data_IF_028744043806
#
_entry.id   IF_028744043806
#
_cell.length_a   1.000
_cell.length_b   1.000
_cell.length_c   1.000
_cell.angle_alpha   90.00
_cell.angle_beta   90.00
_cell.angle_gamma   90.00
#
_symmetry.space_group_name_H-M   'P 1'
#
loop_
_entity.id
_entity.type
_entity.pdbx_description
1 polymer ?
#
# COMPACT_ATOMS: atom_id res chain seq x y z
N UNK A 1 -27.49 32.30 -23.28
CA UNK A 1 -26.33 32.76 -22.77
C UNK A 1 -26.14 32.97 -21.42
N UNK A 2 -25.50 31.85 -20.58
CA UNK A 2 -25.44 31.22 -19.21
C UNK A 2 -23.93 32.38 -18.93
N UNK A 3 -24.45 33.63 -17.57
CA UNK A 3 -23.87 34.44 -17.41
C UNK A 3 -22.86 33.49 -16.52
N UNK A 4 -21.47 34.43 -16.48
CA UNK A 4 -20.48 34.28 -16.17
C UNK A 4 -19.95 33.35 -14.43
N UNK A 5 -20.97 33.92 -13.96
CA UNK A 5 -21.02 33.83 -12.13
C UNK A 5 -21.09 32.36 -12.17
N UNK A 6 -22.36 31.59 -12.64
CA UNK A 6 -22.68 30.42 -13.06
C UNK A 6 -22.14 29.47 -13.66
N UNK A 7 -20.90 29.88 -14.38
CA UNK A 7 -19.81 29.24 -14.77
C UNK A 7 -18.67 28.73 -14.20
N UNK A 8 -18.86 29.85 -13.23
CA UNK A 8 -17.43 29.81 -12.24
C UNK A 8 -17.90 28.92 -11.02
N UNK A 9 -18.93 28.86 -10.65
CA UNK A 9 -20.03 28.32 -9.28
C UNK A 9 -19.61 26.89 -10.27
N UNK A 10 -20.45 26.24 -10.91
CA UNK A 10 -20.26 24.93 -11.46
C UNK A 10 -18.70 24.46 -11.57
N UNK A 11 -18.09 25.26 -11.98
CA UNK A 11 -16.71 24.97 -12.29
C UNK A 11 -15.97 24.68 -10.68
N UNK A 12 -16.18 25.31 -9.52
CA UNK A 12 -15.64 25.15 -8.36
C UNK A 12 -16.51 24.31 -7.51
N UNK A 13 -17.77 24.03 -8.02
CA UNK A 13 -18.30 22.85 -7.64
C UNK A 13 -17.83 21.57 -7.87
N UNK A 14 -17.99 21.06 -9.17
CA UNK A 14 -17.01 20.29 -9.86
C UNK A 14 -16.03 20.05 -9.40
N UNK A 15 -15.04 21.03 -9.46
CA UNK A 15 -13.40 20.83 -8.69
C UNK A 15 -13.78 20.17 -7.09
N UNK A 16 -14.20 20.74 -6.24
CA UNK A 16 -14.93 20.36 -5.24
C UNK A 16 -15.19 18.97 -5.10
N UNK A 17 -16.10 18.29 -5.90
CA UNK A 17 -16.42 17.25 -5.70
C UNK A 17 -15.03 16.25 -6.53
N UNK A 18 -14.49 16.37 -7.68
CA UNK A 18 -13.64 15.62 -8.03
C UNK A 18 -12.40 15.33 -6.84
N UNK A 19 -11.78 16.75 -6.03
CA UNK A 19 -10.82 16.34 -5.21
C UNK A 19 -11.69 15.40 -4.04
N UNK A 20 -12.56 15.39 -3.55
CA UNK A 20 -13.21 14.75 -2.78
C UNK A 20 -13.16 13.54 -2.84
N UNK A 21 -13.61 12.56 -4.46
CA UNK A 21 -13.25 11.40 -4.92
C UNK A 21 -11.72 10.93 -5.19
N UNK A 22 -10.99 12.00 -5.00
CA UNK A 22 -9.35 11.58 -5.28
C UNK A 22 -9.24 11.13 -3.69
N UNK A 23 -9.59 11.84 -3.18
CA UNK A 23 -9.08 11.98 -1.31
C UNK A 23 -9.72 10.59 -0.77
N UNK A 24 -10.41 10.38 -1.18
CA UNK A 24 -11.65 9.37 -0.72
C UNK A 24 -11.07 7.95 -1.41
N UNK A 25 -10.14 7.74 -2.53
CA UNK A 25 -9.73 6.70 -3.13
C UNK A 25 -8.39 6.77 -2.21
N UNK A 26 -7.96 7.72 -2.28
CA UNK A 26 -6.30 7.33 -1.70
C UNK A 26 -6.64 7.50 -0.13
N UNK A 27 -7.39 7.74 0.74
CA UNK A 27 -7.48 7.82 2.18
C UNK A 27 -8.00 5.87 2.26
N UNK A 28 -9.10 5.72 1.02
CA UNK A 28 -9.23 4.33 1.74
C UNK A 28 -7.77 3.58 0.90
N UNK A 29 -6.41 3.41 -0.08
CA UNK A 29 -5.87 2.77 -0.13
C UNK A 29 -4.49 2.83 1.09
N UNK A 30 -4.65 4.06 2.15
CA UNK A 30 -3.57 3.98 2.96
C UNK A 30 -4.48 3.25 3.58
N UNK A 31 -5.70 2.61 3.94
CA UNK A 31 -6.14 1.82 5.12
C UNK A 31 -5.29 0.44 5.34
N UNK A 32 -4.68 -0.08 6.38
CA UNK A 32 -4.21 -1.67 6.32
C UNK A 32 -5.08 -2.29 5.95
N UNK A 33 -5.15 -3.50 5.54
CA UNK A 33 -5.86 -4.43 5.24
C UNK A 33 -6.74 -4.31 4.09
N UNK A 34 -7.32 -2.80 3.85
CA UNK A 34 -8.29 -2.33 2.80
C UNK A 34 -7.11 -2.15 1.24
N UNK A 35 -5.92 -1.54 1.52
CA UNK A 35 -5.06 -1.04 0.78
C UNK A 35 -5.36 -0.33 -0.91
N UNK A 36 -4.72 -0.78 -1.67
CA UNK A 36 -5.30 -0.29 -3.05
C UNK A 36 -6.28 -1.57 -3.65
N UNK A 37 -6.17 -2.81 -2.84
CA UNK A 37 -7.04 -3.77 -3.13
C UNK A 37 -8.30 -3.73 -3.36
N UNK A 38 -8.79 -3.33 -2.15
CA UNK A 38 -10.13 -2.76 -1.71
C UNK A 38 -10.47 -1.27 -2.40
N UNK A 39 -9.55 -0.26 -2.71
CA UNK A 39 -9.42 0.91 -3.17
C UNK A 39 -10.04 1.27 -4.34
N UNK A 40 -9.34 -0.30 -5.48
CA UNK A 40 -9.46 0.24 -6.96
C UNK A 40 -10.74 -0.68 -7.04
N UNK A 41 -11.25 -1.49 -6.30
CA UNK A 41 -12.76 -2.29 -7.11
C UNK A 41 -14.39 -1.11 -6.27
N UNK A 42 -13.87 -0.44 -5.21
CA UNK A 42 -14.74 0.37 -4.72
C UNK A 42 -15.16 1.17 -5.68
N UNK A 43 -13.97 2.14 -6.26
CA UNK A 43 -13.97 3.14 -7.37
C UNK A 43 -14.55 2.48 -8.43
N UNK A 44 -14.11 1.65 -9.27
CA UNK A 44 -14.47 1.43 -10.00
C UNK A 44 -16.14 0.86 -9.98
N UNK A 45 -16.38 -0.12 -9.45
CA UNK A 45 -17.98 -0.75 -8.76
C UNK A 45 -18.64 0.58 -8.40
N UNK A 46 -18.69 1.49 -7.87
CA UNK A 46 -19.01 2.46 -7.80
C UNK A 46 -19.44 3.96 -8.83
N UNK A 47 -18.51 3.88 -9.23
CA UNK A 47 -18.68 4.39 -10.93
C UNK A 47 -17.88 5.81 -10.66
N UNK A 48 -16.77 6.32 -9.31
CA UNK A 48 -16.91 7.56 -9.07
C UNK A 48 -16.86 9.23 -9.95
N UNK A 49 -16.93 8.35 -11.34
CA UNK A 49 -16.54 9.56 -12.03
C UNK A 49 -14.98 9.91 -12.41
N UNK A 50 -14.00 8.90 -11.78
CA UNK A 50 -12.60 9.27 -12.16
C UNK A 50 -12.26 8.90 -13.37
N UNK A 51 -11.45 8.89 -14.09
CA UNK A 51 -10.79 8.18 -14.83
C UNK A 51 -10.23 6.98 -14.37
N UNK A 52 -10.26 6.10 -15.17
CA UNK A 52 -9.40 4.38 -14.79
C UNK A 52 -8.04 4.62 -14.00
N UNK A 53 -7.20 5.31 -15.49
CA UNK A 53 -5.73 5.76 -14.83
C UNK A 53 -5.28 6.46 -13.45
N UNK A 54 -6.35 7.44 -13.25
CA UNK A 54 -6.55 8.20 -11.93
C UNK A 54 -6.61 7.13 -10.72
N UNK A 55 -7.92 6.72 -10.69
CA UNK A 55 -7.64 5.81 -10.00
C UNK A 55 -6.78 4.95 -9.70
N UNK A 56 -6.02 4.31 -10.48
CA UNK A 56 -4.74 3.27 -10.17
C UNK A 56 -3.82 4.32 -9.69
N UNK A 57 -3.25 5.43 -10.44
CA UNK A 57 -2.27 5.96 -10.01
C UNK A 57 -2.79 7.07 -8.57
N UNK A 58 -3.59 7.23 -7.71
CA UNK A 58 -4.18 7.62 -6.33
C UNK A 58 -3.95 6.79 -5.54
N UNK A 59 -4.97 5.98 -5.83
CA UNK A 59 -4.42 4.11 -5.04
C UNK A 59 -3.12 3.64 -4.80
N UNK A 60 -2.42 4.07 -5.86
CA UNK A 60 -1.25 3.32 -6.05
C UNK A 60 0.03 4.08 -5.18
N UNK A 61 -0.10 5.72 -5.01
CA UNK A 61 0.21 6.74 -4.17
C UNK A 61 -0.32 6.78 -2.68
N UNK A 62 -1.52 6.90 -2.70
CA UNK A 62 -2.13 6.27 -1.39
C UNK A 62 -1.19 5.01 -0.57
N UNK A 63 -0.72 4.14 -1.17
CA UNK A 63 -0.44 2.24 -0.68
C UNK A 63 0.98 3.17 -0.26
N UNK A 64 1.85 3.65 -1.39
CA UNK A 64 3.13 3.57 -1.36
C UNK A 64 2.82 4.50 -0.21
N UNK A 65 2.77 5.72 0.24
CA UNK A 65 2.89 7.18 0.89
C UNK A 65 3.16 6.40 2.40
N UNK A 66 2.33 5.19 3.08
CA UNK A 66 2.73 5.04 4.14
C UNK A 66 4.32 3.85 4.37
N UNK A 67 5.04 3.40 3.47
CA UNK A 67 5.78 2.50 3.21
C UNK A 67 6.99 3.21 3.85
N UNK A 68 7.76 3.95 3.55
CA UNK A 68 8.56 4.28 4.14
C UNK A 68 8.66 4.63 5.84
N UNK A 69 6.96 5.63 5.99
CA UNK A 69 6.75 5.71 8.00
C UNK A 69 7.03 3.96 8.30
N UNK A 70 6.30 3.05 7.84
CA UNK A 70 5.76 1.87 8.18
C UNK A 70 7.64 1.58 8.90
N UNK A 71 8.22 0.90 7.63
CA UNK A 71 9.48 0.78 8.15
C UNK A 71 10.50 1.02 8.94
N UNK A 72 10.39 2.74 8.67
CA UNK A 72 11.04 3.24 9.98
C UNK A 72 10.52 2.75 11.24
N UNK A 73 9.26 3.39 11.55
CA UNK A 73 8.46 3.11 12.34
C UNK A 73 8.29 1.72 13.35
N UNK A 74 8.01 0.31 12.13
CA UNK A 74 8.56 -0.66 12.98
C UNK A 74 9.12 -1.12 13.78
N UNK A 75 10.56 -0.50 13.13
CA UNK A 75 11.74 -0.83 14.05
C UNK A 75 11.96 0.05 15.04
N UNK A 76 11.73 1.13 15.39
CA UNK A 76 12.09 1.55 16.14
C UNK A 76 10.97 1.76 16.94
N UNK A 77 9.82 0.92 17.02
CA UNK A 77 8.95 0.51 17.98
C UNK A 77 9.47 -0.50 18.61
N UNK A 78 10.16 -1.18 17.98
CA UNK A 78 10.53 -3.05 18.35
C UNK A 78 11.95 -2.50 19.19
N UNK A 79 12.36 -1.52 18.49
CA UNK A 79 14.07 -0.96 19.44
C UNK A 79 13.45 -0.72 21.01
N UNK A 80 12.27 0.22 20.68
CA UNK A 80 11.58 1.24 21.91
C UNK A 80 10.88 0.12 22.72
N UNK A 81 10.29 -0.66 22.66
CA UNK A 81 9.71 -1.95 23.47
C UNK A 81 10.21 -3.19 23.77
N UNK A 82 11.56 -3.04 23.13
CA UNK A 82 13.07 -3.78 23.58
C UNK A 82 13.58 -3.34 25.22
N UNK A 83 13.58 -2.00 25.36
CA UNK A 83 14.05 -1.52 26.36
C UNK A 83 12.79 -1.18 27.38
N UNK A 84 11.92 -1.26 27.56
CA UNK A 84 10.60 -0.90 28.44
C UNK A 84 10.97 -2.02 29.63
N UNK A 85 10.12 -1.89 30.86
CA UNK A 85 10.44 -2.36 31.93
C UNK A 85 9.77 -3.62 31.54
N UNK A 86 8.28 -3.36 31.19
CA UNK A 86 7.00 -4.92 30.78
C UNK A 86 8.33 -6.23 29.95
N UNK A 87 8.67 -7.05 30.90
CA UNK A 87 9.25 -8.24 31.01
C UNK A 87 8.71 -8.85 29.52
N UNK A 88 7.23 -9.07 29.31
CA UNK A 88 6.45 -9.41 28.27
C UNK A 88 6.92 -8.81 26.90
N UNK A 89 6.56 -7.44 27.17
CA UNK A 89 6.56 -6.86 25.88
C UNK A 89 8.32 -7.02 25.45
N UNK A 90 9.45 -6.75 26.29
CA UNK A 90 10.64 -6.95 26.14
C UNK A 90 11.07 -8.02 25.41
N UNK A 91 10.59 -9.21 26.00
CA UNK A 91 10.87 -10.45 25.52
C UNK A 91 10.37 -10.65 24.25
N UNK A 92 9.27 -9.68 23.97
CA UNK A 92 8.71 -10.49 22.49
C UNK A 92 9.08 -9.64 21.44
N UNK A 93 9.57 -8.16 21.86
CA UNK A 93 10.41 -7.13 21.13
C UNK A 93 11.68 -7.56 20.82
N UNK A 94 12.69 -8.36 21.63
CA UNK A 94 13.88 -8.34 21.47
C UNK A 94 13.69 -10.20 20.98
N UNK A 95 12.68 -10.86 20.79
CA UNK A 95 12.33 -12.06 20.03
C UNK A 95 12.63 -11.94 18.70
N UNK A 96 11.41 -10.70 18.30
CA UNK A 96 11.30 -10.17 17.31
C UNK A 96 12.23 -9.86 16.26
N UNK A 97 13.28 -8.87 16.96
CA UNK A 97 14.53 -8.41 16.57
C UNK A 97 15.40 -9.19 16.07
N UNK A 98 15.52 -10.18 17.05
CA UNK A 98 16.77 -11.19 17.21
C UNK A 98 16.23 -12.61 16.23
N UNK A 99 15.14 -13.06 16.26
CA UNK A 99 14.48 -13.79 15.08
C UNK A 99 14.36 -12.78 13.81
N UNK A 100 13.88 -12.02 13.62
CA UNK A 100 14.30 -11.21 12.15
C UNK A 100 15.35 -11.01 11.47
N UNK A 101 16.31 -10.60 12.44
CA UNK A 101 17.52 -10.08 12.07
C UNK A 101 18.61 -11.42 11.25
N UNK A 102 18.33 -12.68 12.32
CA UNK A 102 19.14 -13.75 12.20
C UNK A 102 18.37 -14.23 10.88
N UNK A 103 17.08 -14.45 10.72
CA UNK A 103 15.98 -14.94 9.35
C UNK A 103 16.35 -14.49 8.26
N UNK A 104 16.42 -12.55 8.41
CA UNK A 104 17.16 -11.60 6.92
C UNK A 104 18.24 -12.01 6.79
N UNK A 105 19.56 -11.76 7.61
CA UNK A 105 20.97 -12.61 7.46
C UNK A 105 20.84 -13.78 6.79
N UNK A 106 20.61 -14.42 7.46
CA UNK A 106 20.30 -16.28 6.17
C UNK A 106 19.64 -16.39 5.43
N UNK A 107 18.68 -15.24 4.99
CA UNK A 107 17.65 -15.87 3.71
C UNK A 107 18.58 -14.33 2.89
N UNK A 108 19.07 -13.41 2.92
CA UNK A 108 20.22 -12.48 2.25
C UNK A 108 21.19 -13.68 1.78
N UNK A 109 22.04 -14.73 3.05
CA UNK A 109 23.32 -15.21 1.71
C UNK A 109 22.91 -16.43 1.45
N UNK A 110 21.30 -16.89 1.63
CA UNK A 110 21.18 -17.80 0.60
C UNK A 110 20.28 -17.67 -0.54
N UNK A 111 19.90 -16.34 -0.35
CA UNK A 111 19.03 -15.97 -1.95
C UNK A 111 19.29 -14.66 -2.43
N UNK A 112 20.39 -14.19 -2.09
CA UNK A 112 20.80 -12.67 -2.34
C UNK A 112 19.76 -11.60 -2.76
N UNK A 113 19.73 -11.48 -3.98
CA UNK A 113 18.44 -10.44 -4.55
C UNK A 113 17.21 -11.33 -4.72
N UNK A 114 17.50 -12.57 -4.87
CA UNK A 114 15.80 -13.05 -4.82
C UNK A 114 15.26 -12.88 -4.07
N UNK A 115 15.96 -12.53 -2.60
CA UNK A 115 14.73 -12.14 -1.52
C UNK A 115 13.97 -11.10 -1.91
N UNK A 116 14.50 -9.98 -2.50
CA UNK A 116 13.60 -8.72 -2.91
C UNK A 116 12.60 -9.16 -4.21
N UNK A 117 13.19 -10.31 -5.19
CA UNK A 117 11.96 -10.86 -5.78
C UNK A 117 10.83 -11.69 -4.81
N UNK A 118 11.01 -12.60 -3.92
CA UNK A 118 9.79 -12.63 -3.20
C UNK A 118 9.68 -11.73 -2.61
N UNK A 119 9.72 -11.12 -1.96
CA UNK A 119 9.10 -9.68 -1.36
C UNK A 119 8.23 -9.00 -2.51
N UNK A 120 8.88 -8.71 -3.80
CA UNK A 120 7.87 -8.33 -4.58
C UNK A 120 6.78 -8.86 -5.67
N UNK A 121 6.71 -10.56 -5.27
CA UNK A 121 5.84 -11.27 -5.54
C UNK A 121 5.01 -11.50 -4.51
N UNK A 122 5.38 -11.62 -3.05
CA UNK A 122 4.56 -11.48 -2.19
C UNK A 122 3.78 -9.92 -2.14
N UNK A 123 3.74 -8.74 -2.54
CA UNK A 123 2.96 -7.54 -2.70
C UNK A 123 2.23 -7.78 -3.97
N UNK A 124 3.14 -8.01 -4.92
CA UNK A 124 2.43 -7.91 -6.59
C UNK A 124 1.32 -9.12 -6.61
N UNK A 125 1.34 -10.05 -6.17
CA UNK A 125 -0.08 -11.47 -6.02
C UNK A 125 -1.34 -10.84 -5.23
N UNK A 126 -2.59 -10.18 -5.52
CA UNK A 126 -3.13 -9.73 -5.28
C UNK A 126 -3.94 -10.35 -3.93
N UNK A 127 -2.99 -11.26 -2.80
CA UNK A 127 -3.81 -12.14 -1.95
C UNK A 127 -4.50 -11.18 -1.05
N UNK A 128 -5.72 -11.65 0.14
CA UNK A 128 -5.63 -11.24 1.04
C UNK A 128 -4.71 -11.36 2.41
N UNK A 129 -4.08 -10.62 2.95
CA UNK A 129 -3.22 -10.20 3.79
C UNK A 129 -2.04 -10.18 3.23
N UNK A 130 -1.76 -10.11 2.23
CA UNK A 130 -0.29 -10.12 1.31
C UNK A 130 0.00 -8.52 1.52
N UNK A 131 0.39 -7.49 1.44
CA UNK A 131 0.19 -6.41 1.21
C UNK A 131 1.33 -5.24 1.22
N UNK A 132 1.78 -4.13 0.62
CA UNK A 132 2.46 -3.22 1.11
C UNK A 132 2.67 -3.26 2.77
N UNK A 133 1.92 -3.29 3.30
CA UNK A 133 1.72 -2.96 4.86
C UNK A 133 2.51 -4.12 5.64
N UNK A 134 1.93 -5.63 5.30
CA UNK A 134 2.73 -6.61 5.72
C UNK A 134 3.68 -6.88 4.91
N UNK A 135 4.27 -6.62 3.95
CA UNK A 135 5.54 -7.08 3.26
C UNK A 135 6.60 -5.73 3.68
N UNK A 136 6.25 -4.45 4.24
CA UNK A 136 7.03 -3.88 4.66
C UNK A 136 7.33 -3.64 6.19
N UNK A 137 6.51 -4.40 6.85
CA UNK A 137 6.38 -4.80 8.32
C UNK A 137 8.00 -6.25 8.24
N UNK A 138 7.20 -7.07 7.44
CA UNK A 138 8.63 -8.08 7.36
C UNK A 138 9.37 -7.75 7.39
N UNK A 139 9.92 -6.58 5.92
CA UNK A 139 11.27 -6.62 5.41
C UNK A 139 11.73 -5.33 6.18
N UNK A 140 11.33 -4.62 7.38
CA UNK A 140 11.59 -3.99 8.68
C UNK A 140 12.12 -4.87 9.71
N UNK A 141 11.47 -6.02 10.02
CA UNK A 141 12.02 -6.95 11.33
C UNK A 141 12.62 -7.54 10.55
N UNK A 142 12.91 -8.57 9.56
CA UNK A 142 14.02 -8.60 8.61
C UNK A 142 15.61 -8.08 8.61
N UNK A 143 15.20 -6.66 8.58
CA UNK A 143 16.59 -5.55 8.49
C UNK A 143 16.98 -5.69 6.98
N UNK A 144 16.01 -5.74 6.07
CA UNK A 144 16.29 -5.28 4.61
C UNK A 144 17.33 -4.06 4.59
N UNK A 145 17.51 -4.14 3.80
CA UNK A 145 18.09 -2.59 3.17
C UNK A 145 16.46 -1.45 2.29
N UNK A 146 16.68 -0.31 2.84
CA UNK A 146 15.67 0.41 3.63
C UNK A 146 15.35 0.44 1.80
N UNK A 147 15.90 1.24 0.80
CA UNK A 147 16.38 1.75 -0.41
C UNK A 147 15.22 0.60 -1.25
N UNK A 148 16.19 -0.99 -1.60
CA UNK A 148 15.49 -1.38 -2.19
C UNK A 148 14.26 -2.07 -1.54
N UNK A 149 14.09 -2.40 0.18
CA UNK A 149 12.58 -2.88 0.30
C UNK A 149 11.53 -1.31 -0.61
N UNK A 150 11.74 -0.36 -0.32
CA UNK A 150 10.97 1.36 -0.87
C UNK A 150 10.59 0.76 -2.26
N UNK A 151 11.71 0.58 -3.04
CA UNK A 151 11.72 0.25 -4.78
C UNK A 151 11.18 -1.39 -4.86
N UNK A 152 11.27 -2.16 -4.47
CA UNK A 152 10.44 -3.50 -4.13
C UNK A 152 9.00 -3.28 -3.98
N UNK A 153 8.90 -2.49 -3.16
CA UNK A 153 7.34 -2.31 -2.51
C UNK A 153 7.03 -1.58 -3.38
N UNK A 154 7.42 -0.82 -4.27
CA UNK A 154 6.84 0.24 -5.24
C UNK A 154 6.23 0.02 -6.45
N UNK A 155 6.99 -0.99 -7.25
CA UNK A 155 6.96 -2.33 -8.29
C UNK A 155 6.01 -3.01 -7.86
N UNK A 156 6.09 -3.70 -6.60
CA UNK A 156 4.89 -4.61 -6.33
C UNK A 156 3.66 -4.23 -6.44
N UNK A 157 3.25 -3.30 -5.20
CA UNK A 157 2.03 -1.80 -5.73
C UNK A 157 2.11 -1.98 -6.26
N UNK A 158 2.47 -1.35 -7.66
CA UNK A 158 2.18 -0.78 -9.19
C UNK A 158 1.53 -1.92 -10.20
N UNK A 159 2.43 -3.14 -9.54
CA UNK A 159 1.99 -4.28 -10.45
C UNK A 159 0.24 -4.75 -9.72
N UNK A 160 0.51 -4.99 -8.70
CA UNK A 160 -0.92 -5.43 -8.06
C UNK A 160 -2.35 -4.25 -8.35
N UNK A 161 -2.16 -3.24 -8.59
CA UNK A 161 -2.80 -2.07 -8.80
C UNK A 161 -3.42 -2.00 -10.71
N UNK A 162 -2.24 -2.90 -11.12
CA UNK A 162 -2.75 -3.48 -12.54
C UNK A 162 -3.70 -4.36 -12.50
N UNK A 163 -3.04 -5.15 -12.09
CA UNK A 163 -3.92 -6.28 -11.75
C UNK A 163 -5.28 -6.07 -11.30
N UNK A 164 -5.60 -5.63 -10.33
CA UNK A 164 -6.51 -5.05 -9.68
C UNK A 164 -7.39 -4.44 -10.18
N UNK A 165 -7.04 -3.36 -11.66
CA UNK A 165 -7.66 -2.24 -12.12
C UNK A 165 -8.17 -3.24 -13.43
N UNK A 166 -7.85 -4.33 -13.82
CA UNK A 166 -8.35 -5.09 -14.96
C UNK A 166 -8.97 -6.03 -14.74
N UNK A 167 -8.44 -6.39 -13.54
CA UNK A 167 -10.11 -7.90 -12.93
C UNK A 167 -11.17 -6.64 -12.43
N UNK A 168 -11.14 -5.85 -11.92
CA UNK A 168 -12.10 -4.77 -11.36
C UNK A 168 -13.50 -4.63 -12.95
N UNK A 169 -12.55 -4.09 -13.87
CA UNK A 169 -12.92 -3.92 -15.33
C UNK A 169 -13.53 -4.84 -15.90
N UNK A 170 -12.86 -6.33 -15.85
CA UNK A 170 -13.40 -7.32 -16.65
C UNK A 170 -14.47 -8.32 -15.48
N UNK A 171 -14.91 -7.37 -14.48
CA UNK A 171 -15.65 -8.06 -13.32
C UNK A 171 -16.96 -7.48 -13.94
N UNK A 172 -16.86 -5.57 -13.97
CA UNK A 172 -17.91 -5.12 -14.00
C UNK A 172 -18.81 -4.99 -15.21
N UNK A 173 -17.46 -4.86 -16.45
CA UNK A 173 -18.07 -4.97 -17.45
C UNK A 173 -18.80 -6.00 -18.14
N UNK A 174 -18.45 -7.19 -17.74
CA UNK A 174 -19.02 -8.68 -17.53
C UNK A 174 -20.36 -9.07 -16.81
N UNK A 175 -20.49 -8.11 -16.31
CA UNK A 175 -21.96 -8.20 -15.39
C UNK A 175 -23.14 -7.17 -15.67
N UNK A 176 -22.44 -5.88 -16.48
CA UNK A 176 -23.30 -4.71 -16.66
C UNK A 176 -23.24 -4.84 -18.25
N UNK A 177 -22.75 -5.32 -18.79
CA UNK A 177 -22.92 -5.51 -20.43
C UNK A 177 -23.36 -6.62 -21.01
#
# INVERSE_FOLDING_TARGET
>A
MLTKPHYLAFLVCYNKDMLSRILLVFLIAMVPLIELRGAIPIAVGLDIGLPEWAILLVAVLGNILPVPFIYLFARRFLEWGSRQKWEYMKKFCRFCLNKGEKAGQKLLKKAGNGMYLALFMFVAIPIPGTGAWTGTLAASILDLDFRKTVITMAAGVVTAGLIMLLASLGVFKGILG
#
